data_IF_985484593661
#
_entry.id   IF_985484593661
#
_cell.length_a   1.000
_cell.length_b   1.000
_cell.length_c   1.000
_cell.angle_alpha   90.00
_cell.angle_beta   90.00
_cell.angle_gamma   90.00
#
_symmetry.space_group_name_H-M   'P 1'
#
loop_
_entity.id
_entity.type
_entity.pdbx_description
1 polymer ?
#
# COMPACT_ATOMS: atom_id res chain seq x y z
N UNK A 1 4.23 -65.05 -25.86
CA UNK A 1 5.60 -64.46 -25.41
C UNK A 1 5.63 -63.50 -26.55
N UNK A 2 5.24 -62.33 -26.75
CA UNK A 2 4.95 -61.12 -27.58
C UNK A 2 4.81 -59.63 -26.78
N UNK A 3 5.93 -58.95 -27.18
CA UNK A 3 6.11 -57.64 -26.41
C UNK A 3 5.11 -57.04 -26.68
N UNK A 4 4.42 -55.72 -26.07
CA UNK A 4 3.92 -54.92 -26.85
C UNK A 4 5.11 -53.63 -26.79
N UNK A 5 5.20 -52.75 -27.77
CA UNK A 5 6.11 -51.44 -27.51
C UNK A 5 4.96 -50.35 -27.09
N UNK A 6 5.33 -49.49 -26.70
CA UNK A 6 4.86 -48.11 -26.53
C UNK A 6 4.42 -47.25 -27.51
N UNK A 7 3.37 -46.49 -28.10
CA UNK A 7 3.55 -45.99 -29.13
C UNK A 7 3.29 -44.36 -28.47
N UNK A 8 4.72 -43.55 -29.04
CA UNK A 8 4.75 -42.38 -28.20
C UNK A 8 3.52 -41.41 -29.23
N UNK A 9 3.33 -40.21 -28.40
CA UNK A 9 1.55 -39.44 -29.25
C UNK A 9 2.59 -38.10 -30.29
N UNK A 10 2.39 -37.95 -30.75
CA UNK A 10 2.43 -37.22 -31.83
C UNK A 10 1.99 -35.71 -31.72
N UNK A 11 3.15 -34.70 -31.36
CA UNK A 11 2.47 -33.26 -31.07
C UNK A 11 2.03 -32.55 -32.12
N UNK A 12 1.28 -32.31 -32.54
CA UNK A 12 1.10 -31.39 -33.59
C UNK A 12 1.31 -29.90 -32.87
N UNK A 13 2.34 -29.32 -33.65
CA UNK A 13 3.12 -28.08 -33.95
C UNK A 13 1.70 -26.96 -34.13
N UNK A 14 1.51 -26.44 -33.39
CA UNK A 14 0.61 -24.76 -34.19
C UNK A 14 1.59 -23.73 -34.25
N UNK A 15 1.45 -23.30 -35.51
CA UNK A 15 2.48 -22.22 -35.77
C UNK A 15 1.67 -20.83 -34.59
N UNK A 16 2.64 -20.38 -34.30
CA UNK A 16 2.49 -19.03 -33.67
C UNK A 16 2.98 -17.89 -34.77
N UNK A 17 2.30 -17.57 -35.40
CA UNK A 17 2.28 -15.91 -36.26
C UNK A 17 0.72 -15.43 -36.44
N UNK A 18 1.40 -14.83 -35.37
CA UNK A 18 0.42 -13.41 -35.21
C UNK A 18 1.45 -12.55 -35.21
N UNK A 19 0.66 -11.09 -36.05
CA UNK A 19 1.79 -10.05 -36.37
C UNK A 19 2.63 -9.47 -34.95
N UNK A 20 3.40 -9.03 -34.72
CA UNK A 20 4.03 -8.41 -33.66
C UNK A 20 3.54 -7.09 -33.87
N UNK A 21 2.88 -6.39 -32.73
CA UNK A 21 2.26 -4.97 -33.05
C UNK A 21 3.46 -4.32 -31.88
N UNK A 22 4.15 -3.94 -33.16
CA UNK A 22 5.27 -3.15 -32.14
C UNK A 22 4.44 -1.82 -32.01
N UNK A 23 4.65 -1.86 -30.18
CA UNK A 23 4.06 -0.58 -29.71
C UNK A 23 5.10 0.66 -30.00
N UNK A 24 4.81 0.96 -30.75
CA UNK A 24 5.71 2.15 -30.79
C UNK A 24 5.69 2.96 -29.65
N UNK A 25 6.92 3.50 -28.96
CA UNK A 25 6.85 4.53 -27.98
C UNK A 25 6.39 5.87 -28.62
N UNK A 26 5.19 6.08 -27.71
CA UNK A 26 4.61 7.15 -28.03
C UNK A 26 4.25 7.44 -26.75
N UNK A 27 4.69 8.53 -26.30
CA UNK A 27 4.63 9.47 -25.08
C UNK A 27 3.54 9.49 -24.51
N UNK A 28 3.98 8.45 -22.89
CA UNK A 28 3.48 8.29 -21.69
C UNK A 28 3.39 9.49 -21.03
N UNK A 29 2.39 10.05 -21.32
CA UNK A 29 2.16 11.49 -19.89
C UNK A 29 1.93 10.70 -19.10
N UNK A 30 2.87 10.55 -18.25
CA UNK A 30 2.66 9.78 -16.82
C UNK A 30 2.55 11.44 -16.38
N UNK A 31 1.39 11.65 -14.98
CA UNK A 31 1.48 12.76 -14.63
C UNK A 31 3.25 13.28 -13.90
N UNK A 32 3.93 14.42 -14.10
CA UNK A 32 4.95 15.17 -14.17
C UNK A 32 5.39 15.15 -12.87
N UNK A 33 6.16 14.37 -12.28
CA UNK A 33 6.91 14.36 -11.25
C UNK A 33 7.01 15.94 -9.97
N UNK A 34 6.40 15.96 -9.25
CA UNK A 34 5.98 17.57 -8.25
C UNK A 34 6.93 16.92 -7.22
N UNK A 35 7.13 18.44 -6.31
CA UNK A 35 7.63 18.67 -5.21
C UNK A 35 6.63 19.02 -4.05
N UNK A 36 6.46 18.82 -3.23
CA UNK A 36 6.10 19.55 -2.02
C UNK A 36 7.23 19.88 -1.02
N UNK A 37 6.81 20.90 -0.18
CA UNK A 37 8.02 20.96 1.01
C UNK A 37 6.73 21.12 2.21
N UNK A 38 6.97 20.31 3.14
CA UNK A 38 6.76 20.44 4.12
C UNK A 38 6.89 21.32 5.44
N UNK A 39 6.30 21.63 5.99
CA UNK A 39 5.81 22.63 7.46
C UNK A 39 7.32 22.12 8.08
N UNK A 40 7.80 20.96 7.67
CA UNK A 40 9.02 19.94 8.62
C UNK A 40 10.16 20.50 7.70
N UNK A 41 10.17 20.84 6.73
CA UNK A 41 11.00 21.21 5.31
C UNK A 41 11.33 19.71 4.51
N UNK A 42 11.14 18.68 5.22
CA UNK A 42 11.31 17.88 3.89
C UNK A 42 10.55 17.86 2.56
N UNK A 43 11.20 17.10 1.67
CA UNK A 43 10.98 17.30 0.03
C UNK A 43 10.39 16.40 -0.52
N UNK A 44 8.59 16.08 -0.56
CA UNK A 44 7.79 15.33 -1.26
C UNK A 44 7.71 15.14 -2.76
N UNK A 45 8.08 14.17 -2.97
CA UNK A 45 7.76 13.75 -4.70
C UNK A 45 6.59 13.80 -4.74
N UNK A 46 5.71 13.82 -5.64
CA UNK A 46 4.47 13.02 -5.99
C UNK A 46 3.68 13.21 -7.47
N UNK A 47 3.13 12.73 -7.62
CA UNK A 47 2.35 12.38 -9.10
C UNK A 47 0.64 12.68 -9.12
N UNK A 48 -0.18 13.62 -9.40
CA UNK A 48 -1.46 13.85 -9.34
C UNK A 48 -1.57 14.22 -10.91
N UNK A 49 -3.05 13.42 -10.97
CA UNK A 49 -4.28 13.41 -11.98
C UNK A 49 -5.24 14.45 -11.22
N UNK A 50 -6.04 15.38 -11.93
CA UNK A 50 -7.13 16.04 -12.00
C UNK A 50 -8.17 15.47 -12.16
N UNK A 51 -9.65 15.23 -11.64
CA UNK A 51 -10.33 14.92 -11.60
C UNK A 51 -11.62 15.20 -11.23
N UNK A 52 -12.55 14.86 -11.03
CA UNK A 52 -14.23 14.83 -10.33
C UNK A 52 -14.53 13.78 -9.14
N UNK A 53 -15.46 14.32 -8.44
CA UNK A 53 -15.87 13.69 -7.07
C UNK A 53 -14.62 13.17 -6.22
N UNK A 54 -14.76 12.55 -5.00
CA UNK A 54 -13.33 11.85 -4.65
C UNK A 54 -12.90 11.86 -4.77
N UNK A 55 -11.37 12.30 -4.87
CA UNK A 55 -10.36 11.87 -5.27
C UNK A 55 -10.03 10.42 -4.41
N UNK A 56 -8.62 9.50 -5.34
CA UNK A 56 -7.93 8.54 -4.48
C UNK A 56 -6.93 9.19 -4.40
N UNK A 57 -6.38 8.68 -3.22
CA UNK A 57 -4.79 9.21 -2.78
C UNK A 57 -4.20 7.73 -2.26
N UNK A 58 -3.21 7.03 -3.20
CA UNK A 58 -1.78 6.18 -2.84
C UNK A 58 -1.45 6.34 -1.54
N UNK A 59 -1.55 6.03 -0.69
CA UNK A 59 -0.63 5.40 -0.02
C UNK A 59 0.38 4.18 0.09
N UNK A 60 1.88 4.13 0.05
CA UNK A 60 2.94 3.23 -0.51
C UNK A 60 2.91 2.56 1.13
N UNK A 61 3.82 1.23 0.34
CA UNK A 61 4.56 0.66 1.63
C UNK A 61 5.93 0.76 2.04
N UNK A 62 6.54 0.08 3.25
CA UNK A 62 7.82 0.40 3.62
C UNK A 62 8.32 0.16 2.99
N UNK A 63 9.64 0.88 2.31
CA UNK A 63 10.60 1.11 1.03
C UNK A 63 10.15 0.75 0.00
N UNK A 64 8.84 1.20 -0.61
CA UNK A 64 8.37 1.24 -1.83
C UNK A 64 8.32 2.91 -2.66
N UNK A 65 7.72 2.74 -3.56
CA UNK A 65 7.89 4.16 -4.33
C UNK A 65 6.99 4.55 -5.14
N UNK A 66 6.32 5.34 -5.11
CA UNK A 66 5.08 5.91 -6.13
C UNK A 66 5.29 4.98 -7.59
N UNK A 67 5.75 4.71 -8.10
CA UNK A 67 6.32 3.91 -9.37
C UNK A 67 5.86 2.53 -9.30
N UNK A 68 5.20 2.19 -8.41
CA UNK A 68 4.96 0.26 -7.87
C UNK A 68 3.37 0.20 -8.98
N UNK A 69 3.72 -1.25 -9.17
CA UNK A 69 2.75 -1.68 -10.00
C UNK A 69 1.06 -1.32 -10.05
N UNK A 70 1.34 -0.67 -8.14
CA UNK A 70 -0.60 -0.95 -7.91
C UNK A 70 -1.12 0.42 -7.64
N UNK A 71 0.21 1.22 -7.72
CA UNK A 71 -0.12 2.68 -7.67
C UNK A 71 0.03 3.21 -9.02
N UNK A 72 0.68 3.05 -10.32
CA UNK A 72 0.72 3.43 -11.68
C UNK A 72 -0.83 2.51 -12.28
N UNK A 73 -1.20 1.56 -11.81
CA UNK A 73 -2.82 1.13 -12.15
C UNK A 73 -3.63 1.65 -11.69
N UNK A 74 -3.89 2.02 -10.54
CA UNK A 74 -4.87 2.36 -9.68
C UNK A 74 -5.29 3.77 -10.37
N UNK A 75 -3.51 4.61 -10.90
CA UNK A 75 -3.38 6.52 -11.71
C UNK A 75 -3.87 6.12 -12.90
N UNK A 76 -4.00 4.76 -14.02
CA UNK A 76 -4.59 4.61 -15.00
C UNK A 76 -6.01 4.32 -15.08
N UNK A 77 -6.54 4.04 -14.57
CA UNK A 77 -7.77 3.69 -14.31
C UNK A 77 -8.97 4.66 -13.53
N UNK A 78 -8.12 5.40 -12.26
CA UNK A 78 -8.98 6.67 -11.97
C UNK A 78 -8.80 7.69 -13.25
N UNK A 79 -8.03 7.37 -13.85
CA UNK A 79 -7.68 8.84 -15.15
C UNK A 79 -8.97 8.30 -16.05
N UNK A 80 -9.02 6.98 -16.08
CA UNK A 80 -10.39 6.36 -17.38
C UNK A 80 -11.55 6.72 -16.44
N UNK A 81 -11.77 6.50 -15.45
CA UNK A 81 -13.06 7.10 -14.89
C UNK A 81 -13.02 8.74 -14.55
N UNK A 82 -12.35 9.22 -15.19
CA UNK A 82 -12.00 11.03 -15.13
C UNK A 82 -11.95 11.58 -13.48
N UNK A 83 -11.73 10.53 -12.28
CA UNK A 83 -11.40 11.16 -11.09
C UNK A 83 -10.22 11.34 -10.77
N UNK A 84 -9.94 12.14 -9.70
CA UNK A 84 -8.86 12.46 -9.35
C UNK A 84 -7.83 11.71 -8.48
N UNK A 85 -6.59 11.64 -8.80
CA UNK A 85 -5.64 10.51 -8.34
C UNK A 85 -4.53 10.89 -7.34
N UNK A 86 -3.74 10.65 -6.42
CA UNK A 86 -2.20 11.55 -5.96
C UNK A 86 -1.75 10.18 -5.71
N UNK A 87 -0.29 10.53 -5.84
CA UNK A 87 0.48 9.29 -5.32
C UNK A 87 1.78 9.86 -5.05
N UNK A 88 2.54 9.41 -3.94
CA UNK A 88 3.07 10.38 -3.64
C UNK A 88 4.59 9.12 -3.00
N UNK A 89 5.83 9.75 -2.81
CA UNK A 89 6.82 9.41 -2.22
C UNK A 89 7.13 9.85 -1.01
N UNK A 90 7.01 9.35 0.35
CA UNK A 90 7.46 9.44 1.78
C UNK A 90 8.53 10.21 1.75
N UNK A 91 9.14 10.67 3.19
CA UNK A 91 10.66 11.19 2.71
C UNK A 91 11.06 9.82 3.22
N UNK A 92 12.93 9.81 2.43
CA UNK A 92 13.61 8.66 2.66
C UNK A 92 12.95 7.58 1.65
N UNK A 93 11.98 8.15 1.02
CA UNK A 93 11.45 6.58 -0.08
C UNK A 93 11.35 7.54 -1.52
N UNK A 94 11.77 6.89 -2.40
CA UNK A 94 11.72 7.13 -3.76
C UNK A 94 12.43 8.52 -4.33
N UNK A 95 11.81 8.97 -4.71
CA UNK A 95 12.42 10.84 -4.90
C UNK A 95 12.48 11.82 -4.12
N UNK A 96 11.82 11.72 -2.96
CA UNK A 96 11.51 12.61 -1.77
C UNK A 96 13.08 12.80 -1.30
N UNK A 97 12.96 13.43 -0.37
CA UNK A 97 14.12 14.29 0.50
C UNK A 97 14.21 13.29 1.34
N UNK A 98 15.86 13.23 2.08
CA UNK A 98 16.18 12.69 3.64
C UNK A 98 16.82 11.11 3.47
N UNK A 99 17.42 10.31 4.15
CA UNK A 99 17.80 9.22 4.22
C UNK A 99 16.82 7.95 4.47
N UNK A 100 16.34 6.91 4.08
CA UNK A 100 15.21 5.87 4.32
C UNK A 100 15.66 5.96 6.04
N UNK A 101 16.61 5.74 6.81
CA UNK A 101 17.14 5.73 8.28
C UNK A 101 17.28 6.92 8.60
N UNK A 102 16.70 7.43 8.28
CA UNK A 102 16.25 8.90 9.10
C UNK A 102 14.95 9.24 9.56
N UNK A 103 14.24 8.34 9.07
CA UNK A 103 12.44 8.55 9.16
C UNK A 103 11.84 7.10 9.63
N UNK A 104 11.02 7.72 10.55
CA UNK A 104 9.67 6.96 11.20
C UNK A 104 8.78 7.11 10.96
N UNK A 105 7.70 6.61 11.46
CA UNK A 105 5.79 6.17 11.53
C UNK A 105 5.84 7.69 11.69
N UNK A 106 6.30 8.18 12.79
CA UNK A 106 5.33 9.56 12.50
C UNK A 106 5.42 10.80 11.84
N UNK A 107 7.42 10.70 10.88
CA UNK A 107 7.39 11.39 9.90
C UNK A 107 6.29 11.70 8.76
N UNK A 108 6.14 9.63 8.48
CA UNK A 108 5.31 9.44 6.67
C UNK A 108 3.92 9.40 7.36
N UNK A 109 3.70 9.86 8.64
CA UNK A 109 1.68 10.02 8.48
C UNK A 109 1.99 12.07 8.41
N UNK A 110 3.11 12.83 8.82
CA UNK A 110 2.96 14.06 9.37
C UNK A 110 3.24 14.36 6.96
N UNK A 111 3.97 13.66 6.54
CA UNK A 111 4.01 13.76 4.95
C UNK A 111 2.84 13.36 4.04
N UNK A 112 2.20 12.27 4.27
CA UNK A 112 0.80 11.52 4.36
C UNK A 112 -0.15 13.09 4.30
N UNK A 113 -0.61 13.68 5.49
CA UNK A 113 -1.07 14.20 6.34
C UNK A 113 -0.47 15.70 5.25
N UNK A 114 0.37 16.31 5.27
CA UNK A 114 0.70 16.97 4.32
C UNK A 114 0.24 16.91 2.87
N UNK A 115 0.66 15.91 2.46
CA UNK A 115 0.31 15.69 0.82
C UNK A 115 -1.25 15.62 0.46
N UNK A 116 -2.28 15.09 1.50
CA UNK A 116 -3.34 15.16 2.07
C UNK A 116 -4.13 16.38 1.28
N UNK A 117 -3.88 17.22 2.97
CA UNK A 117 -4.11 18.37 2.98
C UNK A 117 -3.43 20.15 2.20
N UNK A 118 -2.40 20.21 1.59
CA UNK A 118 -2.11 21.08 0.60
C UNK A 118 -2.50 20.47 -0.67
N UNK A 119 -2.52 19.34 -1.41
CA UNK A 119 -2.39 18.73 -2.59
C UNK A 119 -4.25 18.07 -3.33
N UNK A 120 -4.64 18.21 -1.96
CA UNK A 120 -6.19 17.64 -2.65
C UNK A 120 -7.10 18.20 -1.74
N UNK A 121 -8.46 18.75 -2.62
CA UNK A 121 -9.31 19.60 -2.16
C UNK A 121 -10.37 18.73 -1.72
N UNK A 122 -11.08 19.32 -0.72
CA UNK A 122 -12.14 18.25 0.16
C UNK A 122 -11.98 16.94 0.49
N UNK A 123 -12.93 16.08 0.77
CA UNK A 123 -12.40 14.12 1.36
C UNK A 123 -11.83 13.78 0.66
N UNK A 124 -11.32 12.69 0.52
CA UNK A 124 -10.67 11.76 -0.31
C UNK A 124 -10.69 10.32 -0.02
N UNK A 125 -10.88 9.25 -1.30
CA UNK A 125 -10.79 7.86 -0.70
C UNK A 125 -9.49 7.54 -0.65
N UNK A 126 -8.73 7.44 0.30
CA UNK A 126 -7.70 6.44 0.55
C UNK A 126 -7.53 5.35 0.50
N UNK A 127 -6.45 4.68 0.07
CA UNK A 127 -5.82 3.43 -0.49
C UNK A 127 -4.76 3.40 -0.10
N UNK A 128 -4.37 2.80 1.01
CA UNK A 128 -3.27 2.47 1.78
C UNK A 128 -2.97 0.98 1.60
N UNK A 129 -1.43 0.42 0.96
CA UNK A 129 -0.67 -0.61 0.73
C UNK A 129 0.22 -0.82 2.16
N UNK A 130 0.19 -2.09 2.81
CA UNK A 130 1.25 -2.45 3.96
C UNK A 130 1.07 -1.27 4.82
N UNK A 131 2.37 -1.01 5.40
CA UNK A 131 2.51 0.15 5.54
C UNK A 131 1.93 1.59 5.75
N UNK A 132 1.63 1.62 4.27
CA UNK A 132 0.53 2.81 3.81
C UNK A 132 -1.08 2.94 4.46
N UNK A 133 -1.32 1.26 4.75
CA UNK A 133 -2.79 0.54 5.71
C UNK A 133 -2.55 1.46 6.90
N UNK A 134 -1.69 1.39 7.28
CA UNK A 134 -1.44 1.88 9.22
C UNK A 134 -1.24 3.09 8.80
N UNK A 135 -0.55 4.05 8.31
CA UNK A 135 -0.67 5.47 7.39
C UNK A 135 -1.84 5.96 7.38
N UNK A 136 -2.71 5.30 6.67
CA UNK A 136 -4.57 5.71 6.59
C UNK A 136 -4.85 5.56 7.78
N UNK A 137 -4.67 4.71 8.44
CA UNK A 137 -5.73 4.73 9.70
C UNK A 137 -4.86 5.61 10.67
N UNK A 138 -3.95 5.74 10.61
CA UNK A 138 -3.62 7.37 11.50
C UNK A 138 -4.23 8.14 11.08
N UNK A 139 -4.06 8.47 9.16
CA UNK A 139 -5.00 9.63 9.13
C UNK A 139 -6.73 9.67 9.58
N UNK A 140 -7.20 8.87 9.42
CA UNK A 140 -8.27 8.62 10.11
C UNK A 140 -8.33 8.99 11.48
N UNK A 141 -7.85 9.08 12.20
CA UNK A 141 -7.47 9.53 13.16
C UNK A 141 -7.39 11.08 13.65
N UNK A 142 -6.21 11.41 12.72
CA UNK A 142 -5.67 12.82 12.80
C UNK A 142 -6.71 13.91 12.16
N UNK A 143 -7.14 13.17 10.44
CA UNK A 143 -7.84 13.96 9.83
C UNK A 143 -9.03 13.80 9.21
N UNK A 144 -10.26 13.02 10.07
CA UNK A 144 -11.02 12.17 9.59
C UNK A 144 -12.00 13.02 8.42
N UNK A 145 -12.44 14.40 8.70
CA UNK A 145 -13.29 14.70 7.68
C UNK A 145 -12.34 15.22 6.79
N UNK A 146 -11.21 14.47 6.55
CA UNK A 146 -10.51 14.62 4.76
C UNK A 146 -10.45 13.49 4.51
N UNK A 147 -11.37 12.26 4.78
CA UNK A 147 -11.55 10.82 4.61
C UNK A 147 -12.88 10.85 4.36
N UNK A 148 -13.40 10.48 3.01
CA UNK A 148 -14.77 10.11 2.41
C UNK A 148 -14.96 8.59 2.78
N UNK A 149 -13.70 7.61 2.38
CA UNK A 149 -13.36 6.43 2.25
C UNK A 149 -12.23 5.53 2.91
N UNK A 150 -11.84 4.28 2.98
CA UNK A 150 -10.90 3.46 2.91
C UNK A 150 -11.02 2.31 2.46
N UNK A 151 -9.97 1.99 1.85
CA UNK A 151 -9.96 0.87 1.06
C UNK A 151 -8.14 0.87 1.97
N UNK A 152 -7.98 -1.27 2.14
CA UNK A 152 -6.84 -1.05 2.79
C UNK A 152 -6.21 -2.76 1.96
N UNK A 153 -4.95 -2.48 1.82
CA UNK A 153 -4.60 -3.76 1.00
C UNK A 153 -3.09 -3.99 1.83
N UNK A 154 -3.48 -5.67 2.12
CA UNK A 154 -2.55 -6.40 3.31
C UNK A 154 -1.76 -5.42 4.10
N UNK A 155 -2.74 -4.71 4.96
CA UNK A 155 -2.20 -3.61 6.06
C UNK A 155 -1.43 -4.13 7.13
N UNK A 156 -0.43 -3.50 7.27
CA UNK A 156 0.56 -3.64 8.56
C UNK A 156 0.78 -2.90 9.42
N UNK A 157 -0.59 -2.43 10.22
CA UNK A 157 -0.32 -2.01 11.61
C UNK A 157 0.12 -2.58 12.61
N UNK A 158 1.18 -1.46 13.26
CA UNK A 158 1.83 -1.84 14.56
C UNK A 158 2.69 -2.90 14.14
N UNK A 159 3.26 -2.49 12.83
CA UNK A 159 4.35 -3.95 12.74
C UNK A 159 6.05 -3.14 12.97
N UNK A 160 6.36 -2.36 13.49
CA UNK A 160 7.39 -1.82 14.05
C UNK A 160 7.64 -2.65 15.36
N UNK A 161 6.12 -2.74 16.32
CA UNK A 161 5.76 -3.16 17.70
C UNK A 161 5.95 -5.00 17.57
N UNK A 162 4.64 -5.77 16.94
CA UNK A 162 3.86 -5.93 16.89
C UNK A 162 4.62 -7.22 15.91
N UNK A 163 5.48 -6.55 14.94
CA UNK A 163 6.47 -7.35 13.71
C UNK A 163 7.48 -7.46 13.98
N UNK A 164 8.24 -6.32 14.14
CA UNK A 164 10.00 -6.12 13.71
C UNK A 164 10.03 -6.67 15.45
N UNK A 165 9.83 -5.94 16.51
CA UNK A 165 10.08 -5.97 17.99
C UNK A 165 10.28 -6.85 18.40
N UNK A 166 8.43 -7.43 18.25
CA UNK A 166 8.22 -8.66 18.98
C UNK A 166 9.29 -9.64 18.35
N UNK A 167 9.29 -10.44 17.41
CA UNK A 167 9.95 -11.56 16.28
C UNK A 167 11.80 -10.54 16.64
N UNK A 168 12.31 -10.27 16.73
CA UNK A 168 13.68 -9.49 17.56
C UNK A 168 13.78 -10.92 18.56
N UNK A 169 14.75 -11.40 18.74
CA UNK A 169 15.90 -12.12 19.88
C UNK A 169 16.22 -11.54 20.76
N UNK A 170 16.76 -11.68 21.54
CA UNK A 170 17.92 -11.04 22.85
C UNK A 170 18.71 -10.43 21.83
N UNK A 171 19.74 -10.96 20.96
CA UNK A 171 21.02 -10.20 20.94
C UNK A 171 20.16 -9.39 20.10
N UNK A 172 19.73 -9.20 19.30
CA UNK A 172 18.77 -8.48 18.00
C UNK A 172 18.73 -7.00 18.94
N UNK A 173 17.63 -7.46 19.94
CA UNK A 173 17.25 -6.19 20.41
C UNK A 173 18.26 -5.28 21.02
N UNK A 174 19.68 -6.34 22.05
CA UNK A 174 20.58 -5.42 22.43
C UNK A 174 21.74 -4.94 21.26
N UNK A 175 22.00 -5.44 19.88
CA UNK A 175 22.41 -4.68 19.39
C UNK A 175 21.72 -3.54 18.65
N UNK A 176 20.40 -3.88 18.53
CA UNK A 176 19.67 -2.46 17.75
C UNK A 176 19.90 -1.47 18.93
N UNK A 177 19.55 -1.40 20.27
CA UNK A 177 19.86 -0.64 20.90
C UNK A 177 21.08 0.16 21.09
N UNK A 178 22.22 -0.60 21.32
CA UNK A 178 23.33 -0.02 21.57
C UNK A 178 23.88 0.22 20.12
N UNK A 179 23.48 -0.16 18.75
CA UNK A 179 24.45 0.44 17.46
C UNK A 179 23.13 1.37 16.92
N UNK A 180 22.06 1.29 17.51
CA UNK A 180 20.78 1.99 16.57
C UNK A 180 20.01 1.51 15.51
N UNK A 181 21.00 0.52 14.49
CA UNK A 181 20.56 0.42 13.49
C UNK A 181 20.58 -1.63 13.16
N UNK A 182 19.77 -2.20 12.68
CA UNK A 182 19.97 -3.30 12.38
C UNK A 182 19.22 -3.95 11.24
N UNK A 183 20.43 -4.53 10.29
CA UNK A 183 19.82 -5.11 8.91
C UNK A 183 19.06 -6.52 8.85
N UNK A 184 17.56 -6.49 8.35
CA UNK A 184 16.92 -7.48 8.52
C UNK A 184 16.92 -8.48 6.92
N UNK A 185 17.21 -9.32 6.58
CA UNK A 185 17.21 -10.17 5.48
C UNK A 185 15.82 -10.35 4.84
N UNK A 186 15.75 -9.33 3.43
CA UNK A 186 14.44 -9.23 3.16
C UNK A 186 14.45 -10.29 1.97
N UNK A 187 13.10 -10.89 1.51
CA UNK A 187 13.01 -11.46 0.58
C UNK A 187 12.39 -10.68 -0.79
N UNK A 188 12.96 -9.52 -0.68
CA UNK A 188 12.71 -8.46 -2.06
C UNK A 188 14.12 -8.10 -2.45
N UNK A 189 15.13 -7.95 -2.14
CA UNK A 189 16.42 -7.69 -2.22
C UNK A 189 17.18 -7.69 -1.25
N UNK A 190 17.85 -5.99 -1.28
CA UNK A 190 18.30 -5.58 -0.40
C UNK A 190 18.05 -5.68 1.17
N UNK A 191 18.61 -5.88 2.19
CA UNK A 191 18.28 -6.06 3.77
C UNK A 191 17.42 -4.59 4.24
N UNK A 192 16.63 -4.59 4.71
CA UNK A 192 15.81 -3.88 5.61
C UNK A 192 16.46 -3.53 6.53
N UNK A 193 16.89 -1.81 6.39
CA UNK A 193 17.59 -1.26 7.62
C UNK A 193 16.78 -0.70 8.99
N UNK A 194 16.42 -1.26 9.95
CA UNK A 194 15.65 -1.01 10.65
C UNK A 194 16.13 -0.38 12.11
N UNK A 195 16.05 0.83 12.07
CA UNK A 195 16.44 1.62 12.90
C UNK A 195 15.67 1.93 14.68
N UNK A 196 16.19 2.46 15.88
CA UNK A 196 16.44 2.07 16.61
C UNK A 196 15.09 3.34 16.71
N UNK A 197 15.14 4.10 16.00
CA UNK A 197 14.10 5.66 16.16
C UNK A 197 12.77 4.77 15.53
N UNK A 198 13.11 4.21 14.56
CA UNK A 198 11.62 3.58 13.69
C UNK A 198 11.01 2.54 15.11
N UNK A 199 11.20 2.58 15.56
CA UNK A 199 10.96 1.07 16.77
C UNK A 199 10.08 2.17 17.61
N UNK A 200 11.20 2.98 18.19
CA UNK A 200 10.61 3.81 19.20
C UNK A 200 9.28 4.97 19.30
N UNK A 201 9.72 5.45 17.74
CA UNK A 201 8.22 6.26 17.27
C UNK A 201 7.66 5.65 16.91
N UNK A 202 7.12 4.37 16.44
CA UNK A 202 5.84 3.08 16.57
C UNK A 202 5.86 3.13 17.36
N UNK A 203 6.23 3.07 18.52
CA UNK A 203 4.89 2.62 19.67
C UNK A 203 4.39 3.82 20.40
N UNK A 204 4.39 5.01 19.53
CA UNK A 204 4.15 6.16 20.16
C UNK A 204 2.54 6.64 19.21
N UNK A 205 2.15 5.51 17.85
CA UNK A 205 1.82 5.64 16.63
C UNK A 205 0.82 4.51 16.96
N UNK A 206 0.92 3.10 18.03
CA UNK A 206 -0.18 1.94 17.82
C UNK A 206 -1.23 2.51 17.68
N UNK A 207 -2.40 1.41 16.94
CA UNK A 207 -3.48 1.50 16.27
C UNK A 207 -3.93 0.39 17.06
N UNK A 208 -3.75 -0.74 17.26
CA UNK A 208 -4.46 -2.21 17.78
C UNK A 208 -4.68 -2.41 18.73
N UNK A 209 -4.41 -1.15 19.79
CA UNK A 209 -4.38 -1.26 21.02
C UNK A 209 -5.69 -1.04 21.96
N UNK A 210 -6.56 -0.17 20.54
CA UNK A 210 -8.43 0.27 21.25
C UNK A 210 -9.08 0.03 20.09
N UNK A 211 -10.69 0.28 20.31
CA UNK A 211 -11.42 0.41 19.29
C UNK A 211 -10.95 1.38 17.80
N UNK A 212 -11.12 1.34 16.44
CA UNK A 212 -10.49 2.39 15.68
C UNK A 212 -12.45 2.66 14.75
N UNK A 213 -12.61 3.85 15.65
CA UNK A 213 -13.44 4.94 14.98
C UNK A 213 -13.35 5.14 13.28
N UNK A 214 -13.94 4.30 12.01
CA UNK A 214 -13.76 4.66 10.56
C UNK A 214 -15.24 4.94 10.56
N UNK A 215 -16.04 6.49 10.72
CA UNK A 215 -17.22 6.64 10.15
C UNK A 215 -16.87 6.94 8.98
N UNK A 216 -16.57 6.27 8.29
CA UNK A 216 -17.06 6.24 6.17
C UNK A 216 -16.89 4.73 5.82
N UNK A 217 -17.19 4.50 4.57
CA UNK A 217 -17.30 3.33 4.25
C UNK A 217 -15.78 2.41 4.10
N UNK A 218 -15.68 1.36 4.32
CA UNK A 218 -14.03 1.07 4.51
C UNK A 218 -14.44 -0.67 4.05
N UNK A 219 -13.05 -0.81 3.43
CA UNK A 219 -12.63 -2.12 2.92
C UNK A 219 -11.18 -2.63 3.34
N UNK A 220 -11.32 -3.97 3.83
CA UNK A 220 -9.82 -4.47 4.12
C UNK A 220 -9.74 -5.88 3.14
N UNK A 221 -8.56 -5.59 2.16
CA UNK A 221 -8.56 -6.61 1.28
C UNK A 221 -7.12 -7.30 1.91
N UNK A 222 -7.41 -8.69 1.98
CA UNK A 222 -5.89 -9.65 2.55
C UNK A 222 -5.76 -10.38 1.75
N UNK A 223 -4.58 -10.96 1.03
CA UNK A 223 -4.23 -12.49 0.77
C UNK A 223 -4.27 -13.38 1.59
N UNK A 224 -4.50 -14.81 1.35
CA UNK A 224 -4.57 -15.66 1.98
C UNK A 224 -3.22 -16.33 2.18
N UNK A 225 -2.19 -16.46 1.11
CA UNK A 225 -1.22 -16.83 1.01
C UNK A 225 0.03 -15.41 1.53
N UNK A 226 -0.50 -14.33 2.16
CA UNK A 226 0.53 -13.52 2.16
C UNK A 226 1.25 -14.11 3.72
N UNK A 227 2.48 -14.04 3.57
CA UNK A 227 3.47 -14.15 4.35
C UNK A 227 3.78 -13.42 5.32
N UNK A 228 3.77 -11.61 4.83
CA UNK A 228 4.28 -10.51 5.55
C UNK A 228 3.57 -10.50 6.53
N UNK A 229 1.83 -10.27 6.00
CA UNK A 229 0.80 -9.89 7.00
C UNK A 229 -0.09 -10.88 6.64
N UNK A 230 -0.58 -11.36 7.96
CA UNK A 230 -1.15 -12.70 8.40
C UNK A 230 -2.70 -12.73 8.42
N UNK A 231 -3.47 -13.50 7.91
CA UNK A 231 -5.20 -13.10 8.00
C UNK A 231 -5.66 -12.66 8.72
N UNK A 232 -4.98 -13.68 10.35
CA UNK A 232 -5.17 -13.27 11.73
C UNK A 232 -5.27 -11.57 12.33
N UNK A 233 -4.02 -10.83 11.56
CA UNK A 233 -3.92 -9.59 11.94
C UNK A 233 -4.87 -8.77 10.94
N UNK A 234 -5.10 -9.41 10.08
CA UNK A 234 -6.46 -8.67 8.68
C UNK A 234 -7.82 -8.50 9.72
N UNK A 235 -8.15 -9.96 10.12
CA UNK A 235 -9.22 -10.69 11.30
C UNK A 235 -9.15 -9.32 12.06
N UNK A 236 -8.21 -9.31 13.31
CA UNK A 236 -7.67 -8.54 14.63
C UNK A 236 -8.49 -6.68 14.12
N UNK A 237 -7.44 -6.42 12.63
CA UNK A 237 -7.70 -4.75 12.68
C UNK A 237 -9.60 -4.83 12.31
N UNK A 238 -10.38 -5.70 11.79
CA UNK A 238 -11.34 -5.72 11.16
C UNK A 238 -12.34 -5.79 12.77
N UNK A 239 -12.20 -6.85 13.42
CA UNK A 239 -12.56 -6.53 15.23
C UNK A 239 -12.35 -5.81 15.35
N UNK A 240 -11.48 -4.66 16.11
CA UNK A 240 -11.33 -3.44 16.70
C UNK A 240 -11.60 -2.15 15.23
N UNK A 241 -12.38 -2.86 14.16
CA UNK A 241 -12.81 -1.28 13.84
C UNK A 241 -14.15 -1.10 14.27
N UNK A 242 -14.29 0.26 13.80
CA UNK A 242 -15.86 0.33 14.53
C UNK A 242 -16.77 1.73 13.23
N UNK A 243 -17.87 1.12 13.09
CA UNK A 243 -18.30 1.91 11.84
C UNK A 243 -19.00 1.24 11.37
N UNK A 244 -20.33 1.70 10.53
CA UNK A 244 -21.80 1.54 9.64
C UNK A 244 -21.25 0.64 8.54
N UNK A 245 -20.12 0.51 7.72
CA UNK A 245 -20.14 -0.17 6.42
C UNK A 245 -18.51 -0.45 6.29
N UNK A 246 -18.23 -1.44 6.98
CA UNK A 246 -16.81 -2.11 7.27
C UNK A 246 -16.94 -3.44 6.66
N UNK A 247 -16.22 -3.94 5.84
CA UNK A 247 -15.76 -5.53 5.30
C UNK A 247 -14.61 -5.75 4.95
N UNK A 248 -14.56 -7.14 5.24
CA UNK A 248 -12.69 -7.57 5.50
C UNK A 248 -13.09 -8.58 3.65
N UNK A 249 -12.31 -8.46 2.91
CA UNK A 249 -12.32 -9.51 1.78
C UNK A 249 -11.14 -9.98 1.69
N UNK A 250 -11.14 -11.26 1.48
CA UNK A 250 -9.79 -12.23 1.44
C UNK A 250 -9.94 -13.10 -0.01
N UNK A 251 -8.76 -12.57 -0.90
CA UNK A 251 -8.56 -13.01 -2.27
C UNK A 251 -7.64 -14.58 -2.02
N UNK A 252 -8.52 -15.56 -1.84
CA UNK A 252 -7.54 -17.22 -2.22
C UNK A 252 -6.65 -16.68 -2.71
N UNK A 253 -5.36 -16.98 -2.56
CA UNK A 253 -4.11 -17.15 -3.79
C UNK A 253 -3.47 -16.04 -3.44
N UNK A 254 -3.65 -14.64 -2.76
CA UNK A 254 -3.61 -13.54 -2.56
C UNK A 254 -2.13 -13.29 -1.84
N UNK A 255 -1.13 -12.99 -2.37
CA UNK A 255 0.50 -12.60 -2.14
C UNK A 255 0.17 -11.30 -1.14
N UNK A 256 1.20 -10.78 -0.59
CA UNK A 256 1.54 -9.53 0.26
C UNK A 256 1.37 -8.21 -1.23
N UNK A 257 2.15 -8.91 -1.95
CA UNK A 257 2.14 -7.73 -3.07
C UNK A 257 0.88 -7.65 -3.95
N UNK A 258 -0.07 -8.18 -3.71
CA UNK A 258 -1.36 -7.74 -4.23
C UNK A 258 -1.90 -7.47 -5.53
N UNK A 259 -0.39 -7.97 -6.23
CA UNK A 259 -0.56 -7.39 -7.57
C UNK A 259 -0.94 -7.71 -8.76
N UNK A 260 -1.58 -9.21 -8.88
CA UNK A 260 -1.77 -10.24 -9.58
C UNK A 260 -2.75 -9.59 -9.95
N UNK A 261 -3.45 -9.84 -11.61
CA UNK A 261 -4.48 -9.08 -12.77
C UNK A 261 -5.78 -9.28 -11.86
N UNK A 262 -6.30 -10.40 -10.78
CA UNK A 262 -6.96 -10.69 -9.73
C UNK A 262 -6.95 -10.06 -8.75
N UNK A 263 -5.89 -9.43 -7.99
CA UNK A 263 -5.90 -8.58 -6.71
C UNK A 263 -6.01 -6.88 -7.80
N UNK A 264 -5.55 -6.64 -8.57
CA UNK A 264 -5.58 -5.71 -9.06
C UNK A 264 -7.33 -5.06 -9.13
N UNK A 265 -8.15 -6.01 -9.82
CA UNK A 265 -9.55 -6.12 -9.74
C UNK A 265 -10.15 -6.16 -9.24
N UNK A 266 -9.89 -7.10 -7.57
CA UNK A 266 -10.52 -6.75 -6.45
C UNK A 266 -10.72 -5.14 -5.64
N UNK A 267 -8.96 -4.82 -5.93
CA UNK A 267 -8.92 -3.84 -5.15
C UNK A 267 -9.60 -2.78 -5.81
N UNK A 268 -10.02 -2.38 -7.18
CA UNK A 268 -11.11 -1.40 -8.37
C UNK A 268 -12.07 -1.43 -7.67
N UNK A 269 -12.55 -2.66 -8.01
CA UNK A 269 -13.91 -2.80 -6.83
C UNK A 269 -14.98 -2.82 -6.13
N UNK A 270 -13.21 -2.63 -4.65
CA UNK A 270 -13.58 -2.65 -3.69
C UNK A 270 -13.35 -1.03 -3.50
N UNK A 271 -12.63 -0.17 -4.45
CA UNK A 271 -13.15 1.37 -4.61
C UNK A 271 -13.94 1.90 -5.53
N UNK A 272 -14.48 1.15 -6.41
CA UNK A 272 -16.17 1.05 -6.77
C UNK A 272 -16.57 1.29 -6.20
N UNK A 273 -16.87 0.39 -4.88
CA UNK A 273 -17.95 -0.32 -4.07
C UNK A 273 -17.57 0.78 -2.70
N UNK A 274 -16.90 1.56 -2.94
CA UNK A 274 -16.46 2.60 -1.33
C UNK A 274 -17.22 3.87 -2.39
N UNK A 275 -17.24 3.87 -3.30
CA UNK A 275 -17.56 5.42 -4.27
C UNK A 275 -18.90 5.13 -4.32
N UNK A 276 -19.63 4.02 -4.84
CA UNK A 276 -21.12 4.07 -4.58
C UNK A 276 -21.38 4.01 -3.05
N UNK A 277 -21.33 3.95 -2.17
CA UNK A 277 -21.57 4.24 -0.83
C UNK A 277 -21.68 5.48 -0.67
N UNK A 278 -20.48 5.87 -1.26
CA UNK A 278 -20.44 7.58 -0.65
C UNK A 278 -21.48 8.34 -1.22
N UNK A 279 -21.76 7.60 -2.72
CA UNK A 279 -22.90 8.67 -4.03
C UNK A 279 -24.25 8.02 -3.86
N UNK A 280 -24.09 7.27 -2.02
CA UNK A 280 -25.88 6.14 -1.68
C UNK A 280 -26.52 7.80 -0.52
N UNK A 281 -25.53 8.33 0.09
CA UNK A 281 -25.56 9.11 1.30
C UNK A 281 -26.25 10.86 0.90
#
# INVERSE_FOLDING_TARGET
MTQAQPLAPQGREIPLSGPIVQIKSGSNLGARMKFLTTDSGRRIAYAQSKGTGPGVVFLGGFMSDMTGTKALHLEAWCKAEGRGFLRFDYSGHGASSEAFTDGCIGDWAEDAQSAICELTDGAQILVGSSMGGWISLLMAKRIPERIAGLVTIAAAPDFTEDGFWANFNADTRKFLTQEGLVNIPSDYGDPYPITKRLIEDGRSHLVLRSPLNLPFPTRFLQGDEDEEVSVELAQRLFALATGDDIQLRLLKGGDHRFSSPRALALTQEAITDVIGAIEAE
#
